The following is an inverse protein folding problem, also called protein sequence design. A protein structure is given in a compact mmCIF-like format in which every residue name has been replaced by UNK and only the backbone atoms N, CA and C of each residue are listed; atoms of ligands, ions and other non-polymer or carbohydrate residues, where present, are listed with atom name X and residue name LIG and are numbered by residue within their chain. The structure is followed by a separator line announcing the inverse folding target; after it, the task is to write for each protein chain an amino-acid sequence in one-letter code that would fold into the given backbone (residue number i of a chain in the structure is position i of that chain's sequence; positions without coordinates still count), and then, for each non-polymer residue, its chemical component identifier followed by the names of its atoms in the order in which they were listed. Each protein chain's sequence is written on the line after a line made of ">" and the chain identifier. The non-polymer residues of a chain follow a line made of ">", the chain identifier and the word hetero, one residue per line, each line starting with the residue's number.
data_IF_639087225824
#
_entry.id   IF_639087225824
#
_cell.length_a   1.000
_cell.length_b   1.000
_cell.length_c   1.000
_cell.angle_alpha   90.00
_cell.angle_beta   90.00
_cell.angle_gamma   90.00
#
_symmetry.space_group_name_H-M   'P 1'
#
loop_
_entity.id
_entity.type
_entity.pdbx_description
1 polymer ?
#
# COMPACT_ATOMS: atom_id res chain seq x y z
N UNK A 1 23.30 30.64 55.55
CA UNK A 1 22.54 30.11 54.54
C UNK A 1 22.79 30.63 53.36
N UNK A 2 23.05 29.01 52.45
CA UNK A 2 23.33 28.97 51.38
C UNK A 2 22.19 28.07 50.52
N UNK A 3 22.13 28.62 49.52
CA UNK A 3 20.97 28.56 48.86
C UNK A 3 21.66 27.57 47.52
N UNK A 4 21.32 26.55 47.44
CA UNK A 4 21.07 25.11 46.41
C UNK A 4 20.41 26.00 45.04
N UNK A 5 21.01 26.34 43.91
CA UNK A 5 20.16 26.44 42.65
C UNK A 5 20.18 25.24 41.96
N UNK A 6 19.10 24.07 41.48
CA UNK A 6 18.96 23.16 40.75
C UNK A 6 18.69 23.52 39.59
N UNK A 7 19.85 23.37 38.65
CA UNK A 7 19.18 23.86 37.29
C UNK A 7 18.40 22.05 37.25
N UNK A 8 17.39 22.57 36.53
CA UNK A 8 16.50 21.53 35.89
C UNK A 8 16.85 21.45 34.35
N UNK A 9 18.09 19.85 34.14
CA UNK A 9 17.90 19.75 32.58
C UNK A 9 17.09 19.13 32.23
N UNK A 10 15.92 19.77 30.90
CA UNK A 10 15.14 19.41 30.27
C UNK A 10 15.45 18.94 28.90
N UNK A 11 15.24 17.75 29.08
CA UNK A 11 15.97 16.64 28.12
C UNK A 11 14.65 17.08 26.84
N UNK A 12 14.78 17.75 25.75
CA UNK A 12 14.07 17.62 24.35
C UNK A 12 14.42 16.55 24.29
N UNK A 13 13.11 15.78 23.60
CA UNK A 13 12.96 14.25 23.22
C UNK A 13 12.69 14.69 21.76
N UNK A 14 13.49 15.03 20.90
CA UNK A 14 13.47 15.53 19.40
C UNK A 14 12.60 14.17 18.60
N UNK A 15 11.44 14.05 18.58
CA UNK A 15 10.53 13.05 17.82
C UNK A 15 11.22 13.07 16.48
N UNK A 16 11.20 11.93 15.75
CA UNK A 16 12.00 12.23 14.40
C UNK A 16 11.18 11.27 13.66
N UNK A 17 10.68 11.89 12.51
CA UNK A 17 9.44 11.76 11.89
C UNK A 17 9.52 10.39 11.59
N UNK A 18 8.69 9.99 11.74
CA UNK A 18 8.60 7.84 10.73
C UNK A 18 8.92 8.13 9.77
N UNK A 19 9.84 7.55 9.10
CA UNK A 19 9.72 7.66 7.76
C UNK A 19 8.75 6.90 7.21
N UNK A 20 8.16 7.47 6.27
CA UNK A 20 6.91 6.51 5.27
C UNK A 20 7.14 5.01 5.41
N UNK A 21 6.34 3.96 5.86
CA UNK A 21 7.04 2.80 5.42
C UNK A 21 6.77 2.17 4.29
N UNK A 22 7.49 1.75 3.69
CA UNK A 22 7.75 0.97 2.22
C UNK A 22 6.89 -0.35 2.09
N UNK A 23 6.28 -0.79 0.95
CA UNK A 23 5.73 -1.89 0.71
C UNK A 23 5.96 -2.14 -0.81
N UNK A 24 6.21 -3.57 -1.56
CA UNK A 24 6.15 -3.85 -2.46
C UNK A 24 4.62 -4.24 -3.26
N UNK A 25 4.48 -3.81 -4.34
CA UNK A 25 3.16 -4.70 -4.92
C UNK A 25 3.12 -5.38 -6.17
N UNK A 26 1.95 -5.91 -6.59
CA UNK A 26 1.37 -6.76 -8.01
C UNK A 26 0.24 -6.19 -8.16
N UNK A 27 -0.13 -6.31 -9.62
CA UNK A 27 -1.69 -6.45 -9.99
C UNK A 27 -1.40 -7.74 -10.68
N UNK A 28 -2.52 -8.44 -10.59
CA UNK A 28 -2.95 -9.66 -10.89
C UNK A 28 -4.42 -9.75 -11.88
N UNK A 29 -4.90 -10.58 -12.87
CA UNK A 29 -5.78 -10.73 -13.55
C UNK A 29 -6.10 -12.13 -14.51
N UNK A 30 -6.58 -12.88 -15.05
CA UNK A 30 -8.06 -12.69 -13.73
C UNK A 30 -8.00 -13.43 -12.46
N UNK A 31 -6.81 -14.09 -12.36
CA UNK A 31 -6.18 -14.89 -11.40
C UNK A 31 -6.41 -14.04 -9.57
N UNK A 32 -5.95 -15.02 -8.94
CA UNK A 32 -5.67 -14.88 -7.11
C UNK A 32 -3.94 -14.46 -7.39
N UNK A 33 -3.65 -13.61 -6.48
CA UNK A 33 -2.49 -13.61 -6.58
C UNK A 33 -1.58 -14.95 -5.93
N UNK A 34 -1.40 -15.86 -6.89
CA UNK A 34 -0.62 -17.06 -7.14
C UNK A 34 0.65 -16.53 -7.35
N UNK A 35 1.51 -17.39 -6.49
CA UNK A 35 3.33 -17.30 -7.16
C UNK A 35 3.35 -18.55 -8.03
N UNK A 36 2.45 -19.72 -7.18
CA UNK A 36 2.85 -21.15 -8.30
C UNK A 36 2.69 -20.92 -9.26
N UNK A 37 1.58 -20.50 -9.57
CA UNK A 37 1.25 -20.50 -11.07
C UNK A 37 0.24 -19.23 -11.43
N UNK A 38 1.44 -18.17 -11.95
CA UNK A 38 0.67 -16.70 -11.80
C UNK A 38 0.35 -17.05 -13.44
N UNK A 39 -0.44 -15.55 -13.66
CA UNK A 39 -1.17 -15.59 -14.80
C UNK A 39 -0.22 -15.08 -15.57
N UNK A 40 0.24 -14.92 -17.00
CA UNK A 40 1.07 -14.35 -18.23
C UNK A 40 0.87 -12.84 -17.89
N UNK A 41 -0.55 -12.40 -17.66
CA UNK A 41 -1.10 -10.88 -17.06
C UNK A 41 -0.44 -10.24 -15.48
N UNK A 42 -0.01 -10.91 -14.92
CA UNK A 42 0.81 -10.18 -13.89
C UNK A 42 1.34 -9.37 -14.19
N UNK A 43 1.52 -8.13 -13.39
CA UNK A 43 2.55 -6.85 -13.39
C UNK A 43 2.86 -6.32 -12.13
N UNK A 44 4.18 -6.35 -12.21
CA UNK A 44 5.01 -6.65 -13.10
C UNK A 44 5.36 -8.23 -13.08
N UNK A 45 5.90 -9.01 -13.81
CA UNK A 45 6.00 -10.40 -14.37
C UNK A 45 6.60 -10.53 -13.16
N UNK A 46 6.11 -12.16 -12.82
CA UNK A 46 6.26 -12.57 -11.12
C UNK A 46 8.04 -12.78 -11.19
N UNK A 47 8.43 -13.20 -11.90
CA UNK A 47 9.90 -13.48 -11.67
C UNK A 47 10.84 -11.81 -11.81
N UNK A 48 10.37 -10.86 -12.32
CA UNK A 48 10.43 -9.03 -12.28
C UNK A 48 10.82 -9.03 -11.01
N UNK A 49 11.77 -7.72 -10.39
CA UNK A 49 10.96 -6.99 -9.52
C UNK A 49 9.80 -6.44 -9.31
N UNK A 50 8.74 -6.88 -7.97
CA UNK A 50 7.90 -6.39 -7.69
C UNK A 50 7.51 -4.32 -7.58
N UNK A 51 6.95 -3.66 -7.70
CA UNK A 51 7.01 -2.44 -7.70
C UNK A 51 6.88 -1.50 -6.19
N UNK A 52 7.80 -0.57 -6.20
CA UNK A 52 7.81 -0.28 -4.46
C UNK A 52 6.55 0.65 -4.54
N UNK A 53 6.25 1.33 -3.53
CA UNK A 53 5.45 1.89 -3.13
C UNK A 53 5.85 2.65 -1.48
N UNK A 54 4.80 3.47 -0.84
CA UNK A 54 4.72 4.02 0.10
C UNK A 54 3.46 4.44 0.92
N UNK A 55 3.36 4.38 2.20
CA UNK A 55 1.99 4.66 2.81
C UNK A 55 2.02 5.74 2.57
N UNK A 56 -0.07 5.74 1.93
CA UNK A 56 -0.56 7.53 2.39
C UNK A 56 -0.43 7.88 0.38
N UNK A 57 0.53 7.36 -0.30
CA UNK A 57 0.66 7.71 -1.77
C UNK A 57 -0.22 6.52 -2.66
N UNK A 58 -0.73 7.67 -3.98
CA UNK A 58 -2.09 6.79 -4.59
C UNK A 58 -1.05 6.06 -5.99
N UNK A 59 -1.20 4.94 -6.32
CA UNK A 59 -0.58 4.14 -7.12
C UNK A 59 -1.44 3.97 -8.36
N UNK A 60 -1.41 3.97 -9.50
CA UNK A 60 -2.35 3.41 -10.83
C UNK A 60 -2.03 1.84 -11.15
N UNK A 61 -3.04 1.52 -11.44
CA UNK A 61 -2.67 0.06 -12.53
C UNK A 61 -2.41 0.60 -13.81
N UNK A 62 -1.78 -0.08 -14.25
CA UNK A 62 -1.73 -0.06 -15.73
C UNK A 62 -2.75 -0.16 -16.72
N UNK A 63 -2.75 0.28 -17.74
CA UNK A 63 -3.61 0.84 -18.34
C UNK A 63 -4.17 -0.54 -19.47
N UNK A 64 -3.21 -1.12 -20.14
CA UNK A 64 -3.46 -2.51 -20.95
C UNK A 64 -4.28 -3.46 -20.38
N UNK A 65 -4.51 -3.86 -19.25
CA UNK A 65 -5.58 -4.77 -18.86
C UNK A 65 -6.31 -4.66 -17.54
N UNK A 66 -7.37 -5.31 -17.18
CA UNK A 66 -8.37 -4.78 -16.18
C UNK A 66 -7.96 -5.16 -15.32
N UNK A 67 -6.83 -6.35 -14.50
CA UNK A 67 -6.64 -6.38 -13.01
C UNK A 67 -7.73 -6.49 -11.91
N UNK A 68 -7.84 -7.52 -11.37
CA UNK A 68 -8.88 -7.80 -10.19
C UNK A 68 -8.35 -8.05 -9.32
N UNK A 69 -6.96 -8.18 -8.83
CA UNK A 69 -6.45 -8.36 -7.99
C UNK A 69 -4.94 -7.38 -7.44
N UNK A 70 -4.99 -6.85 -6.59
CA UNK A 70 -3.52 -6.36 -5.69
C UNK A 70 -3.06 -7.19 -5.07
N UNK A 71 -2.04 -7.34 -5.32
CA UNK A 71 -0.55 -8.04 -4.40
C UNK A 71 -0.19 -6.98 -3.47
N UNK A 72 0.16 -7.04 -2.02
CA UNK A 72 1.23 -5.76 -1.31
C UNK A 72 1.62 -7.19 -0.06
N UNK A 73 2.64 -6.86 -0.27
CA UNK A 73 3.60 -8.28 0.48
C UNK A 73 3.34 -7.94 2.37
N UNK A 74 3.58 -6.84 2.60
CA UNK A 74 3.07 -6.04 4.29
C UNK A 74 2.68 -4.75 4.31
N UNK A 75 1.26 -5.04 3.65
CA UNK A 75 0.60 -3.99 4.02
C UNK A 75 0.37 -3.15 5.44
N UNK A 76 0.57 -2.01 5.61
CA UNK A 76 1.05 -0.98 6.75
C UNK A 76 -0.15 -0.77 7.63
N UNK A 77 -1.20 -1.40 6.98
CA UNK A 77 -2.45 -1.30 8.03
C UNK A 77 -3.98 -1.19 7.50
N UNK A 78 -4.28 -0.70 6.10
CA UNK A 78 -5.49 -1.08 5.52
C UNK A 78 -5.11 -0.11 3.85
N UNK A 79 -5.86 -1.08 3.06
CA UNK A 79 -5.88 -0.73 1.43
C UNK A 79 -7.33 -0.44 1.11
N UNK A 80 -7.10 0.56 0.37
CA UNK A 80 -8.40 1.10 -0.68
C UNK A 80 -8.37 0.62 -2.46
N UNK A 81 -8.82 -0.10 -2.79
CA UNK A 81 -9.44 -0.15 -4.39
C UNK A 81 -9.68 0.42 -4.69
N UNK A 82 -9.37 1.80 -6.29
CA UNK A 82 -10.33 2.57 -6.72
C UNK A 82 -10.72 2.19 -8.25
N UNK A 83 -11.85 2.21 -8.87
CA UNK A 83 -12.28 1.82 -9.90
C UNK A 83 -12.40 2.80 -11.08
N UNK A 84 -11.75 3.96 -10.70
CA UNK A 84 -10.80 5.15 -11.18
C UNK A 84 -9.29 5.17 -10.83
N UNK A 85 -8.47 5.85 -11.96
CA UNK A 85 -7.31 6.39 -11.61
C UNK A 85 -7.03 7.70 -10.55
N UNK A 86 -6.02 7.93 -10.33
CA UNK A 86 -5.33 8.75 -9.21
C UNK A 86 -6.11 8.29 -7.98
N UNK A 87 -6.89 7.54 -7.32
CA UNK A 87 -7.82 7.19 -6.09
C UNK A 87 -8.70 8.17 -6.20
N UNK A 88 -9.23 8.92 -7.13
CA UNK A 88 -10.85 8.98 -7.14
C UNK A 88 -12.12 8.43 -7.08
N UNK A 89 -12.90 8.84 -7.06
CA UNK A 89 -13.99 7.98 -7.30
C UNK A 89 -14.54 6.80 -6.19
N UNK A 90 -15.26 5.81 -7.00
CA UNK A 90 -15.72 4.49 -5.76
C UNK A 90 -14.45 4.04 -5.33
N UNK A 91 -13.91 3.89 -4.10
CA UNK A 91 -13.15 2.93 -3.72
C UNK A 91 -13.93 1.71 -3.11
N UNK A 92 -13.33 0.83 -2.56
CA UNK A 92 -14.00 -0.18 -1.82
C UNK A 92 -13.78 -0.22 -0.28
N UNK A 93 -14.67 -0.82 0.73
CA UNK A 93 -14.13 -0.52 1.69
C UNK A 93 -12.40 -0.79 2.04
N UNK A 94 -12.56 -0.02 3.84
CA UNK A 94 -10.87 -0.68 3.97
C UNK A 94 -10.11 -2.12 4.09
N UNK A 95 -10.01 -2.84 3.32
CA UNK A 95 -9.58 -4.18 3.21
C UNK A 95 -7.87 -4.54 4.72
N UNK A 96 -8.09 -5.58 5.08
CA UNK A 96 -6.59 -5.67 5.73
C UNK A 96 -6.86 -7.22 5.94
N UNK A 97 -5.80 -7.57 6.46
CA UNK A 97 -5.71 -9.06 7.25
C UNK A 97 -5.46 -10.01 5.96
N UNK A 98 -5.03 -9.52 4.91
CA UNK A 98 -5.03 -10.12 3.54
C UNK A 98 -3.86 -10.15 2.71
N UNK A 99 -3.10 -10.36 2.08
CA UNK A 99 -1.71 -9.97 1.10
C UNK A 99 -2.64 -9.58 -0.45
N UNK A 100 -3.90 -10.34 -0.77
CA UNK A 100 -4.41 -10.03 -1.93
C UNK A 100 -5.97 -9.97 -2.25
N UNK A 101 -5.93 -8.11 -2.34
CA UNK A 101 -6.85 -7.37 -2.61
C UNK A 101 -7.89 -7.50 -4.13
N UNK A 102 -9.32 -7.32 -3.70
CA UNK A 102 -9.91 -7.22 -4.64
C UNK A 102 -10.46 -5.50 -4.58
N UNK A 103 -11.00 -5.11 -6.36
CA UNK A 103 -12.02 -3.82 -6.42
C UNK A 103 -13.05 -4.38 -5.84
N UNK A 104 -14.01 -3.70 -5.40
CA UNK A 104 -16.03 -3.17 -5.02
C UNK A 104 -16.37 -4.58 -6.61
N UNK A 105 -17.26 -5.20 -6.39
CA UNK A 105 -17.91 -5.89 -7.27
C UNK A 105 -17.91 -5.15 -8.53
N UNK A 106 -17.87 -5.87 -9.55
CA UNK A 106 -18.54 -5.02 -10.74
C UNK A 106 -17.28 -4.10 -11.01
N UNK A 107 -16.36 -4.31 -10.82
CA UNK A 107 -14.98 -2.98 -11.00
C UNK A 107 -14.00 -3.85 -11.43
N UNK A 108 -13.03 -3.01 -11.57
CA UNK A 108 -11.98 -2.88 -12.00
C UNK A 108 -10.68 -2.59 -11.40
N UNK A 109 -9.84 -2.74 -10.93
CA UNK A 109 -8.28 -1.66 -10.23
C UNK A 109 -8.28 -0.84 -10.84
N UNK A 110 -8.12 -0.13 -10.67
CA UNK A 110 -7.12 1.21 -11.93
C UNK A 110 -6.47 2.12 -10.93
N UNK A 111 -6.81 1.85 -9.12
CA UNK A 111 -5.47 2.62 -8.30
C UNK A 111 -5.97 2.54 -7.32
N UNK A 112 -4.83 2.35 -6.35
CA UNK A 112 -5.24 2.02 -4.81
C UNK A 112 -4.26 3.10 -4.24
N UNK A 113 -4.43 2.81 -2.68
CA UNK A 113 -3.81 3.87 -1.59
C UNK A 113 -3.82 3.04 -0.55
N UNK A 114 -2.51 2.72 0.60
CA UNK A 114 -2.62 1.85 1.65
C UNK A 114 -2.57 3.24 2.64
N UNK A 115 -3.45 3.05 3.70
CA UNK A 115 -3.58 3.67 4.85
C UNK A 115 -2.79 3.04 6.17
#
# INVERSE_FOLDING_TARGET
>A
MTRLTILALVATVAATPLAPQSFHYRFYEPANCDHANPPESTYPWINSQALNGKVNDCYNAPTALTYQRLEIDTPPGGIITFCETQCQGRGSIVQSGTNCFGPLPGCTIRSFKTI
#
